data_IF_849142515534
#
_entry.id   IF_849142515534
#
_cell.length_a   1.000
_cell.length_b   1.000
_cell.length_c   1.000
_cell.angle_alpha   90.00
_cell.angle_beta   90.00
_cell.angle_gamma   90.00
#
_symmetry.space_group_name_H-M   'P 1'
#
loop_
_entity.id
_entity.type
_entity.pdbx_description
1 polymer ?
#
# COMPACT_ATOMS: atom_id res chain seq x y z
N UNK A 1 -24.28 -44.84 -46.59
CA UNK A 1 -23.40 -46.24 -46.46
C UNK A 1 -22.99 -45.70 -45.06
N UNK A 2 -23.09 -47.08 -43.84
CA UNK A 2 -22.82 -46.61 -42.89
C UNK A 2 -21.18 -47.55 -42.65
N UNK A 3 -20.22 -46.75 -42.80
CA UNK A 3 -18.72 -47.77 -42.39
C UNK A 3 -19.21 -48.45 -40.99
N UNK A 4 -19.46 -49.68 -41.35
CA UNK A 4 -19.14 -50.79 -40.57
C UNK A 4 -17.59 -50.30 -39.55
N UNK A 5 -17.74 -49.82 -38.20
CA UNK A 5 -16.39 -49.62 -37.29
C UNK A 5 -15.71 -50.94 -37.62
N UNK A 6 -14.82 -51.31 -38.29
CA UNK A 6 -14.34 -52.39 -38.28
C UNK A 6 -12.94 -52.30 -37.27
N UNK A 7 -13.54 -53.20 -36.22
CA UNK A 7 -12.58 -53.32 -35.04
C UNK A 7 -11.18 -53.94 -35.00
N UNK A 8 -9.86 -53.40 -35.31
CA UNK A 8 -8.92 -54.24 -35.22
C UNK A 8 -8.21 -54.99 -34.28
N UNK A 9 -9.19 -54.86 -33.17
CA UNK A 9 -9.40 -55.83 -32.28
C UNK A 9 -9.38 -57.38 -32.67
N UNK A 10 -11.05 -57.08 -33.45
CA UNK A 10 -12.08 -58.02 -33.53
C UNK A 10 -11.30 -58.83 -34.91
N UNK A 11 -10.38 -58.45 -35.42
CA UNK A 11 -9.69 -58.67 -36.51
C UNK A 11 -8.73 -59.58 -36.27
N UNK A 12 -7.93 -58.91 -35.14
CA UNK A 12 -6.47 -59.52 -34.45
C UNK A 12 -6.88 -60.77 -33.88
N UNK A 13 -8.32 -60.60 -32.96
CA UNK A 13 -8.56 -61.80 -32.53
C UNK A 13 -8.98 -63.20 -33.42
N UNK A 14 -9.90 -62.79 -34.01
CA UNK A 14 -10.03 -63.48 -35.67
C UNK A 14 -8.73 -64.20 -36.55
N UNK A 15 -8.02 -63.51 -36.27
CA UNK A 15 -6.62 -64.12 -37.07
C UNK A 15 -5.93 -65.15 -35.64
N UNK A 16 -6.45 -64.75 -34.71
CA UNK A 16 -5.72 -65.72 -33.70
C UNK A 16 -6.75 -66.99 -33.51
N UNK A 17 -7.58 -66.74 -33.88
CA UNK A 17 -9.10 -68.23 -33.72
C UNK A 17 -8.91 -68.58 -35.25
N UNK A 18 -8.60 -68.28 -36.13
CA UNK A 18 -7.92 -69.10 -37.50
C UNK A 18 -6.73 -69.59 -37.35
N UNK A 19 -5.46 -69.42 -36.63
CA UNK A 19 -4.52 -70.17 -36.13
C UNK A 19 -4.91 -71.29 -35.24
N UNK A 20 -6.21 -71.04 -34.19
CA UNK A 20 -5.78 -71.71 -32.66
C UNK A 20 -6.75 -73.22 -33.22
N UNK A 21 -7.91 -72.73 -34.73
CA UNK A 21 -8.59 -73.71 -34.84
C UNK A 21 -8.02 -74.39 -35.84
N UNK A 22 -6.70 -74.39 -36.43
CA UNK A 22 -6.43 -74.81 -37.42
C UNK A 22 -6.08 -76.55 -37.17
N UNK A 23 -6.04 -76.93 -38.44
CA UNK A 23 -6.03 -78.18 -38.60
C UNK A 23 -4.96 -78.31 -38.05
N UNK A 24 -4.21 -79.58 -37.27
CA UNK A 24 -2.65 -79.89 -36.91
C UNK A 24 -1.86 -81.05 -37.57
N UNK A 25 -0.77 -80.71 -38.44
CA UNK A 25 -0.04 -81.69 -39.26
C UNK A 25 0.68 -82.55 -38.10
N UNK A 26 0.18 -83.82 -37.64
CA UNK A 26 1.23 -84.89 -36.74
C UNK A 26 2.24 -84.92 -37.13
N UNK A 27 3.43 -85.15 -36.13
CA UNK A 27 5.00 -85.66 -35.96
C UNK A 27 5.34 -83.80 -36.76
N UNK A 28 4.96 -82.56 -37.37
CA UNK A 28 5.50 -81.47 -37.74
C UNK A 28 5.04 -80.00 -36.95
N UNK A 29 4.40 -80.37 -36.01
CA UNK A 29 3.70 -79.19 -35.01
C UNK A 29 2.67 -77.88 -35.80
N UNK A 30 3.00 -77.86 -37.26
CA UNK A 30 2.64 -77.19 -38.16
C UNK A 30 0.77 -77.11 -38.22
N UNK A 31 0.51 -75.56 -38.20
CA UNK A 31 -1.31 -75.90 -38.41
C UNK A 31 -1.32 -75.49 -40.20
N UNK A 32 -2.68 -75.94 -40.69
CA UNK A 32 -2.94 -75.75 -42.50
C UNK A 32 -4.11 -74.77 -42.04
N UNK A 33 -3.93 -73.35 -43.04
CA UNK A 33 -4.36 -72.24 -42.70
C UNK A 33 -5.38 -71.90 -43.96
N UNK A 34 -6.07 -71.41 -44.39
CA UNK A 34 -6.48 -71.02 -45.23
C UNK A 34 -5.94 -69.68 -45.84
N UNK A 35 -5.03 -69.91 -47.06
CA UNK A 35 -3.88 -68.68 -46.84
C UNK A 35 -4.66 -67.29 -47.21
N UNK A 36 -5.93 -67.49 -48.67
CA UNK A 36 -6.62 -66.35 -48.65
C UNK A 36 -7.49 -65.95 -47.80
N UNK A 37 -8.32 -66.08 -46.95
CA UNK A 37 -9.04 -65.88 -46.01
C UNK A 37 -7.56 -65.19 -44.89
N UNK A 38 -6.90 -65.83 -44.54
CA UNK A 38 -5.68 -64.92 -43.33
C UNK A 38 -5.33 -64.03 -44.18
N UNK A 39 -4.84 -63.77 -45.16
CA UNK A 39 -4.27 -62.81 -45.93
C UNK A 39 -5.66 -61.76 -46.14
N UNK A 40 -6.54 -61.93 -46.64
CA UNK A 40 -7.62 -60.69 -46.66
C UNK A 40 -7.61 -60.30 -45.64
N UNK A 41 -7.95 -60.89 -44.35
CA UNK A 41 -7.58 -60.06 -43.10
C UNK A 41 -6.64 -59.51 -42.60
N UNK A 42 -4.97 -60.26 -42.88
CA UNK A 42 -3.86 -59.27 -42.55
C UNK A 42 -4.19 -58.07 -43.46
N UNK A 43 -4.78 -58.23 -44.54
CA UNK A 43 -4.95 -56.97 -45.48
C UNK A 43 -5.69 -55.85 -44.89
N UNK A 44 -7.11 -56.50 -44.07
CA UNK A 44 -7.92 -55.49 -43.58
C UNK A 44 -7.28 -54.65 -41.99
N UNK A 45 -6.50 -55.65 -41.36
CA UNK A 45 -5.77 -55.00 -40.52
C UNK A 45 -4.98 -53.74 -41.07
N UNK A 46 -3.84 -54.37 -42.24
CA UNK A 46 -3.12 -53.22 -42.52
C UNK A 46 -3.69 -51.63 -43.17
N UNK A 47 -4.75 -51.86 -43.78
CA UNK A 47 -5.30 -50.78 -44.32
C UNK A 47 -6.01 -49.61 -43.48
N UNK A 48 -6.67 -50.49 -42.14
CA UNK A 48 -7.62 -49.59 -41.14
C UNK A 48 -6.86 -49.37 -39.96
N UNK A 49 -5.97 -49.85 -39.79
CA UNK A 49 -4.56 -49.43 -38.53
C UNK A 49 -4.22 -48.03 -38.93
N UNK A 50 -3.69 -47.29 -39.94
CA UNK A 50 -3.44 -46.34 -40.11
C UNK A 50 -4.41 -44.88 -39.84
N UNK A 51 -5.66 -45.67 -40.38
CA UNK A 51 -6.82 -44.32 -39.92
C UNK A 51 -7.26 -44.31 -38.29
N UNK A 52 -7.32 -45.38 -37.76
CA UNK A 52 -7.26 -45.82 -36.46
C UNK A 52 -6.34 -44.79 -35.44
N UNK A 53 -5.10 -44.81 -36.19
CA UNK A 53 -4.16 -44.68 -35.25
C UNK A 53 -3.75 -43.14 -35.64
N UNK A 54 -4.36 -42.31 -36.55
CA UNK A 54 -4.22 -41.21 -36.98
C UNK A 54 -5.70 -40.39 -36.20
N UNK A 55 -6.74 -41.12 -35.96
CA UNK A 55 -8.01 -40.18 -35.14
C UNK A 55 -7.14 -40.68 -34.20
N UNK A 56 -6.86 -41.76 -33.36
CA UNK A 56 -6.43 -41.54 -32.04
C UNK A 56 -5.65 -40.63 -31.73
N UNK A 57 -4.42 -40.10 -32.46
CA UNK A 57 -3.18 -38.75 -32.16
C UNK A 57 -4.08 -37.75 -32.63
N UNK A 58 -5.40 -37.40 -33.55
CA UNK A 58 -6.19 -36.42 -33.34
C UNK A 58 -7.17 -36.10 -31.96
N UNK A 59 -7.92 -37.46 -31.82
CA UNK A 59 -8.28 -36.97 -30.28
C UNK A 59 -7.12 -36.79 -29.17
N UNK A 60 -6.19 -36.96 -29.38
CA UNK A 60 -5.29 -36.76 -28.33
C UNK A 60 -4.72 -34.97 -28.43
N UNK A 61 -4.77 -34.88 -29.36
CA UNK A 61 -4.08 -33.45 -29.74
C UNK A 61 -5.30 -32.41 -29.67
N UNK A 62 -6.94 -33.26 -29.88
CA UNK A 62 -8.06 -31.99 -29.56
C UNK A 62 -8.17 -31.62 -28.12
N UNK A 63 -7.78 -33.29 -27.43
CA UNK A 63 -8.43 -32.74 -26.01
C UNK A 63 -6.68 -32.09 -25.18
N UNK A 64 -5.68 -32.10 -25.68
CA UNK A 64 -4.85 -31.10 -25.24
C UNK A 64 -5.16 -29.66 -25.70
N UNK A 65 -5.92 -29.70 -26.74
CA UNK A 65 -6.08 -28.26 -27.12
C UNK A 65 -7.42 -27.51 -26.37
N UNK A 66 -8.33 -28.21 -25.92
CA UNK A 66 -9.62 -28.17 -25.48
C UNK A 66 -8.95 -27.70 -23.97
N UNK A 67 -8.14 -28.48 -23.51
CA UNK A 67 -6.95 -28.37 -22.30
C UNK A 67 -6.69 -27.01 -22.18
N UNK A 68 -6.02 -26.81 -23.07
CA UNK A 68 -5.39 -25.29 -23.13
C UNK A 68 -5.73 -24.07 -22.96
N UNK A 69 -6.96 -24.47 -24.11
CA UNK A 69 -8.18 -23.10 -24.63
C UNK A 69 -9.14 -23.11 -23.16
N UNK A 70 -9.41 -23.92 -22.39
CA UNK A 70 -10.30 -24.10 -21.24
C UNK A 70 -9.43 -23.39 -19.71
N UNK A 71 -7.94 -23.80 -19.90
CA UNK A 71 -7.17 -23.17 -19.17
C UNK A 71 -6.74 -21.31 -18.81
N UNK A 72 -6.86 -21.17 -20.25
CA UNK A 72 -7.01 -19.78 -21.05
C UNK A 72 -8.18 -18.93 -20.52
N UNK A 73 -9.31 -19.43 -20.86
CA UNK A 73 -10.60 -19.00 -20.73
C UNK A 73 -10.48 -19.11 -18.86
N UNK A 74 -10.23 -19.64 -18.54
CA UNK A 74 -10.23 -19.72 -16.49
C UNK A 74 -9.24 -18.80 -16.02
N UNK A 75 -8.15 -18.47 -16.81
CA UNK A 75 -7.53 -17.30 -16.00
C UNK A 75 -7.97 -15.59 -16.73
N UNK A 76 -8.30 -15.60 -17.52
CA UNK A 76 -8.87 -14.48 -18.52
C UNK A 76 -10.23 -14.23 -17.84
N UNK A 77 -11.10 -15.10 -17.33
CA UNK A 77 -11.84 -14.98 -16.12
C UNK A 77 -12.18 -14.98 -15.07
N UNK A 78 -11.21 -14.81 -14.73
CA UNK A 78 -10.46 -15.00 -13.24
C UNK A 78 -9.95 -13.54 -12.86
N UNK A 79 -9.05 -13.14 -13.81
CA UNK A 79 -8.64 -11.53 -13.77
C UNK A 79 -9.48 -10.35 -14.42
N UNK A 80 -10.42 -10.82 -14.82
CA UNK A 80 -11.55 -10.27 -15.24
C UNK A 80 -12.71 -10.04 -13.69
N UNK A 81 -12.44 -10.94 -13.48
CA UNK A 81 -13.45 -10.76 -12.04
C UNK A 81 -13.24 -10.32 -10.63
N UNK A 82 -11.52 -10.35 -11.26
CA UNK A 82 -10.54 -10.22 -9.98
C UNK A 82 -10.87 -8.25 -9.72
N UNK A 83 -10.77 -7.72 -11.16
CA UNK A 83 -10.71 -6.33 -11.68
C UNK A 83 -12.05 -5.81 -11.22
N UNK A 84 -13.34 -6.49 -11.36
CA UNK A 84 -14.32 -6.25 -10.80
C UNK A 84 -15.12 -6.14 -9.99
N UNK A 85 -14.17 -7.04 -8.60
CA UNK A 85 -14.59 -7.07 -7.58
C UNK A 85 -13.69 -6.05 -6.83
N UNK A 86 -12.23 -5.65 -7.39
CA UNK A 86 -11.74 -4.34 -7.14
C UNK A 86 -12.79 -3.23 -7.17
N UNK A 87 -13.09 -2.81 -8.09
CA UNK A 87 -14.08 -1.76 -8.72
C UNK A 87 -15.10 -1.60 -7.96
N UNK A 88 -15.84 -2.76 -7.66
CA UNK A 88 -16.99 -2.75 -6.25
C UNK A 88 -16.16 -2.48 -5.34
N UNK A 89 -15.81 -2.97 -4.66
CA UNK A 89 -14.88 -3.26 -3.57
C UNK A 89 -14.81 -1.26 -3.04
N UNK A 90 -14.20 -0.70 -4.25
CA UNK A 90 -14.27 0.90 -4.47
C UNK A 90 -15.40 1.80 -4.32
N UNK A 91 -16.23 1.04 -5.04
CA UNK A 91 -17.32 1.55 -5.08
C UNK A 91 -18.58 1.24 -3.85
N UNK A 92 -18.21 0.60 -2.82
CA UNK A 92 -19.18 0.08 -1.83
C UNK A 92 -19.25 1.18 -0.88
N UNK A 93 -20.51 1.41 -0.65
CA UNK A 93 -20.91 2.31 0.00
C UNK A 93 -20.41 2.43 1.49
N UNK A 94 -19.93 1.59 2.11
CA UNK A 94 -18.99 1.04 3.05
C UNK A 94 -17.52 2.17 3.20
N UNK A 95 -17.10 1.65 1.84
CA UNK A 95 -15.77 3.01 1.54
C UNK A 95 -15.68 3.41 1.19
N UNK A 96 -17.24 4.42 0.38
CA UNK A 96 -17.13 5.73 0.14
C UNK A 96 -17.75 6.67 1.51
N UNK A 97 -18.27 6.15 2.59
CA UNK A 97 -18.60 6.34 3.57
C UNK A 97 -17.87 6.75 4.61
N UNK A 98 -16.74 5.59 4.84
CA UNK A 98 -15.77 5.35 5.20
C UNK A 98 -14.31 6.77 4.89
N UNK A 99 -14.44 7.10 3.68
CA UNK A 99 -13.78 7.87 2.83
C UNK A 99 -14.28 9.37 3.21
N UNK A 100 -15.65 9.44 3.20
CA UNK A 100 -15.56 11.06 3.79
C UNK A 100 -16.13 11.18 5.26
N UNK A 101 -15.66 10.18 6.17
CA UNK A 101 -15.87 10.36 7.38
C UNK A 101 -14.34 10.69 7.54
N UNK A 102 -13.63 9.85 6.68
CA UNK A 102 -12.24 10.48 7.15
C UNK A 102 -11.86 11.32 6.57
N UNK A 103 -12.13 12.14 5.77
CA UNK A 103 -12.45 13.67 5.22
C UNK A 103 -12.40 14.79 6.39
N UNK A 104 -13.63 14.17 7.19
CA UNK A 104 -14.36 14.94 7.91
C UNK A 104 -13.25 15.24 9.46
N UNK A 105 -13.08 13.93 9.59
CA UNK A 105 -11.74 14.26 10.82
C UNK A 105 -10.62 14.78 10.44
N UNK A 106 -10.29 14.78 8.87
CA UNK A 106 -8.91 15.95 9.08
C UNK A 106 -9.19 17.03 8.63
N UNK A 107 -10.59 17.89 8.53
CA UNK A 107 -11.11 18.84 8.29
C UNK A 107 -11.41 19.64 9.60
N UNK A 108 -11.82 18.34 10.72
CA UNK A 108 -11.74 18.63 12.22
C UNK A 108 -10.35 18.83 12.91
N UNK A 109 -9.65 18.28 12.80
CA UNK A 109 -8.80 18.48 12.89
C UNK A 109 -7.79 19.47 12.37
N UNK A 110 -7.73 19.65 10.93
CA UNK A 110 -7.24 20.52 10.84
C UNK A 110 -7.76 22.58 12.07
N UNK A 111 -9.03 22.39 11.70
CA UNK A 111 -9.72 23.36 12.33
C UNK A 111 -9.11 23.41 13.67
N UNK A 112 -9.44 22.61 14.43
CA UNK A 112 -8.97 22.53 15.92
C UNK A 112 -7.18 23.21 15.91
N UNK A 113 -6.45 22.74 15.10
CA UNK A 113 -4.93 22.83 15.00
C UNK A 113 -5.11 24.47 14.79
N UNK A 114 -5.91 24.85 13.72
CA UNK A 114 -5.92 26.27 13.70
C UNK A 114 -6.49 27.39 14.78
N UNK A 115 -7.25 26.69 15.79
CA UNK A 115 -8.20 27.27 16.86
C UNK A 115 -7.35 27.16 17.69
N UNK A 116 -6.09 26.07 17.84
CA UNK A 116 -5.53 25.96 18.96
C UNK A 116 -3.93 27.06 19.02
N UNK A 117 -3.39 27.18 17.46
CA UNK A 117 -2.33 28.02 17.42
C UNK A 117 -2.90 29.86 17.36
N UNK A 118 -4.24 30.16 17.15
CA UNK A 118 -4.53 31.11 16.77
C UNK A 118 -4.71 31.41 18.44
N UNK A 119 -5.23 30.67 19.39
CA UNK A 119 -5.44 31.31 20.86
C UNK A 119 -3.93 31.21 21.34
N UNK A 120 -3.14 30.08 21.03
CA UNK A 120 -2.19 30.44 21.21
C UNK A 120 -0.90 31.98 21.75
N UNK A 121 -0.97 32.19 20.26
CA UNK A 121 -0.92 33.33 19.71
C UNK A 121 -1.28 34.47 20.34
N UNK A 122 -2.75 34.60 20.59
CA UNK A 122 -3.71 35.63 21.37
C UNK A 122 -3.15 35.65 22.69
N UNK A 123 -2.58 34.20 23.03
CA UNK A 123 -2.49 34.08 25.17
C UNK A 123 -1.05 34.78 25.00
N UNK A 124 -0.08 34.67 24.30
CA UNK A 124 1.47 34.96 23.93
C UNK A 124 1.34 36.77 23.80
N UNK A 125 0.22 37.22 22.94
CA UNK A 125 0.47 38.77 22.81
C UNK A 125 -0.43 39.60 23.79
N UNK A 126 -0.95 39.02 24.80
CA UNK A 126 -1.74 39.32 25.71
C UNK A 126 -0.40 39.14 27.12
N UNK A 127 -0.09 38.29 27.12
CA UNK A 127 1.39 37.99 28.43
C UNK A 127 2.23 38.94 27.59
N UNK A 128 2.55 38.76 27.25
CA UNK A 128 3.76 40.15 26.21
C UNK A 128 3.31 41.65 26.29
N UNK A 129 2.11 41.91 26.53
CA UNK A 129 1.46 43.20 26.58
C UNK A 129 1.59 43.58 27.74
N UNK A 130 1.27 42.53 28.63
CA UNK A 130 0.66 42.66 30.18
C UNK A 130 2.31 43.00 30.52
N UNK A 131 3.40 42.25 29.89
CA UNK A 131 4.78 42.30 30.26
C UNK A 131 5.09 43.60 30.13
N UNK A 132 5.09 44.17 28.60
CA UNK A 132 5.46 46.18 28.32
C UNK A 132 5.10 46.55 29.40
N UNK A 133 3.53 46.43 29.63
CA UNK A 133 3.01 47.73 30.99
C UNK A 133 3.68 47.57 32.20
N UNK A 134 3.96 46.51 32.60
CA UNK A 134 4.72 46.03 34.10
C UNK A 134 6.12 47.28 33.70
N UNK A 135 6.42 46.82 32.53
CA UNK A 135 8.49 47.22 32.04
C UNK A 135 7.59 48.79 32.29
N UNK A 136 7.16 49.53 31.64
CA UNK A 136 6.37 50.52 31.60
C UNK A 136 6.29 51.55 32.65
N UNK A 137 6.04 50.52 33.75
CA UNK A 137 5.58 51.25 35.02
C UNK A 137 6.74 51.24 35.66
N UNK A 138 7.59 49.90 35.90
CA UNK A 138 8.75 49.96 36.39
C UNK A 138 9.48 51.19 35.90
N UNK A 139 10.06 51.20 35.01
CA UNK A 139 10.57 52.34 34.08
C UNK A 139 10.10 53.85 35.21
N UNK A 140 9.41 54.28 35.10
CA UNK A 140 8.60 55.24 35.52
C UNK A 140 8.59 55.80 36.78
N UNK A 141 8.83 54.22 37.82
CA UNK A 141 9.17 54.37 39.08
C UNK A 141 10.57 54.72 39.45
N UNK A 142 11.37 54.03 38.55
CA UNK A 142 12.35 54.48 38.65
C UNK A 142 13.07 55.70 38.02
N UNK A 143 12.92 56.55 37.07
CA UNK A 143 12.74 57.65 36.54
C UNK A 143 12.32 58.91 38.03
N UNK A 144 11.23 58.38 38.64
CA UNK A 144 10.48 58.83 39.82
C UNK A 144 11.53 58.75 40.85
N UNK A 145 12.09 57.56 41.31
CA UNK A 145 12.97 57.58 42.29
C UNK A 145 14.62 58.20 42.24
N UNK A 146 14.77 57.94 40.61
CA UNK A 146 16.43 58.71 40.52
C UNK A 146 16.09 60.22 40.31
N UNK A 147 14.85 61.01 40.07
CA UNK A 147 14.71 62.31 40.08
C UNK A 147 14.80 62.85 41.97
N UNK A 148 14.23 62.23 42.55
CA UNK A 148 13.40 62.47 44.09
C UNK A 148 15.19 62.50 45.08
N UNK A 149 15.79 61.20 44.36
CA UNK A 149 17.55 61.09 44.85
C UNK A 149 18.51 62.40 44.57
N UNK A 150 18.62 62.19 43.60
CA UNK A 150 19.21 63.75 42.77
C UNK A 150 18.97 64.57 43.65
N UNK A 151 17.53 65.47 43.69
CA UNK A 151 17.20 66.61 44.12
C UNK A 151 17.65 66.60 45.55
N UNK A 152 16.99 65.19 47.07
CA UNK A 152 17.94 64.89 47.76
C UNK A 152 19.57 65.09 48.33
N UNK A 153 20.11 64.51 47.00
CA UNK A 153 21.75 64.36 47.02
C UNK A 153 22.40 66.00 46.77
N UNK A 154 21.59 66.62 46.06
CA UNK A 154 21.72 68.28 45.98
C UNK A 154 21.75 69.28 46.86
N UNK A 155 20.60 69.04 47.45
CA UNK A 155 19.93 69.97 48.98
C UNK A 155 21.06 69.16 49.93
N UNK A 156 21.42 68.13 50.34
CA UNK A 156 22.76 67.66 51.26
C UNK A 156 23.98 68.66 50.65
N UNK A 157 24.32 68.11 49.62
CA UNK A 157 25.24 69.14 49.29
C UNK A 157 25.37 70.24 49.47
N UNK A 158 24.22 71.16 49.23
CA UNK A 158 24.02 72.63 48.94
C UNK A 158 24.23 73.08 50.63
N UNK A 159 23.44 72.52 51.73
CA UNK A 159 23.24 72.38 52.93
C UNK A 159 24.70 72.28 53.71
N UNK A 160 25.71 71.54 52.94
CA UNK A 160 27.03 70.93 53.92
C UNK A 160 27.94 71.60 53.17
N UNK A 161 27.87 72.72 51.88
CA UNK A 161 28.70 73.60 51.27
C UNK A 161 28.19 74.83 52.06
N UNK A 162 27.16 75.63 52.12
CA UNK A 162 26.36 76.16 53.23
C UNK A 162 27.12 76.38 54.69
N UNK A 163 27.08 75.50 54.92
CA UNK A 163 27.68 74.69 56.54
C UNK A 163 29.22 75.25 56.55
N UNK A 164 30.17 74.94 55.76
CA UNK A 164 31.22 75.07 55.43
C UNK A 164 31.75 76.06 55.15
N UNK A 165 30.81 77.09 54.56
CA UNK A 165 31.07 78.43 54.07
C UNK A 165 31.09 79.48 55.25
N UNK A 166 30.30 78.82 55.77
CA UNK A 166 29.96 79.59 57.16
C UNK A 166 30.83 79.34 58.26
N UNK A 167 31.56 78.69 58.38
CA UNK A 167 32.54 77.99 59.36
C UNK A 167 33.95 78.76 59.51
N UNK A 168 34.02 78.69 57.70
CA UNK A 168 35.14 79.85 56.62
C UNK A 168 35.08 81.47 57.39
N UNK A 169 33.59 81.48 57.16
CA UNK A 169 33.51 83.05 57.69
C UNK A 169 33.70 83.47 58.85
N UNK A 170 33.03 82.83 60.03
CA UNK A 170 33.59 82.46 61.43
C UNK A 170 34.94 82.61 61.77
N UNK A 171 35.78 81.27 60.91
CA UNK A 171 36.76 81.56 61.54
C UNK A 171 37.54 82.67 60.84
N UNK A 172 37.63 83.40 59.53
CA UNK A 172 38.22 84.50 59.22
C UNK A 172 37.82 85.43 60.19
N UNK A 173 36.76 85.47 60.57
CA UNK A 173 35.90 86.60 61.46
C UNK A 173 36.70 86.48 63.05
N UNK A 174 37.44 85.85 63.50
CA UNK A 174 37.74 85.35 64.56
C UNK A 174 39.36 85.69 64.72
N UNK A 175 39.89 85.54 63.31
CA UNK A 175 41.48 85.66 63.13
C UNK A 175 41.55 87.57 62.69
N UNK A 176 40.21 88.49 62.15
CA UNK A 176 40.50 89.60 62.18
C UNK A 176 39.97 90.14 63.79
N UNK A 177 39.57 89.43 64.64
CA UNK A 177 39.23 90.36 66.31
C UNK A 177 40.92 89.99 66.88
N UNK A 178 41.56 89.13 66.35
CA UNK A 178 42.80 88.96 67.32
C UNK A 178 43.84 89.87 66.74
#
# INVERSE_FOLDING_TARGET
MEKTEVNIIELLEYLEELIETAPKVPITGKSVVDKKEFLEVIDQVINYLPDQLKKAQWVMTEKDRILGDAQKEYESTKSEILEMMKQKVENHDVVKEAKIRANEIIALAQRDAKAIRIGSREYSTEILSQLDREIEEKRNILIENMQKSFEIAAKEIDEKLSSTGSKIKENISELRGM
#
